data_IF_720720923732
#
_entry.id   IF_720720923732
#
_cell.length_a   1.000
_cell.length_b   1.000
_cell.length_c   1.000
_cell.angle_alpha   90.00
_cell.angle_beta   90.00
_cell.angle_gamma   90.00
#
_symmetry.space_group_name_H-M   'P 1'
#
loop_
_entity.id
_entity.type
_entity.pdbx_description
1 polymer ?
#
# COMPACT_ATOMS: atom_id res chain seq x y z
N UNK A 1 19.37 -21.86 46.50
CA UNK A 1 19.44 -20.59 45.93
C UNK A 1 20.06 -19.99 44.66
N UNK A 2 18.92 -20.77 43.62
CA UNK A 2 19.27 -21.03 41.92
C UNK A 2 18.58 -19.11 41.55
N UNK A 3 19.13 -19.12 40.90
CA UNK A 3 18.84 -17.49 40.24
C UNK A 3 17.95 -17.33 38.75
N UNK A 4 17.04 -16.75 38.67
CA UNK A 4 15.73 -17.10 38.03
C UNK A 4 16.05 -17.53 36.30
N UNK A 5 15.97 -18.32 35.49
CA UNK A 5 16.02 -18.75 34.52
C UNK A 5 15.10 -17.79 33.29
N UNK A 6 14.55 -16.83 34.00
CA UNK A 6 13.01 -16.39 33.49
C UNK A 6 13.54 -14.74 32.47
N UNK A 7 14.37 -14.37 32.91
CA UNK A 7 15.17 -12.69 32.78
C UNK A 7 15.59 -12.62 31.35
N UNK A 8 15.70 -14.39 30.76
CA UNK A 8 16.37 -14.27 29.16
C UNK A 8 15.39 -14.37 28.63
N UNK A 9 13.75 -15.19 28.18
CA UNK A 9 12.92 -15.14 27.65
C UNK A 9 12.61 -13.95 27.50
N UNK A 10 12.39 -12.92 28.40
CA UNK A 10 11.73 -11.55 27.87
C UNK A 10 13.23 -10.65 27.01
N UNK A 11 13.89 -11.19 26.84
CA UNK A 11 15.20 -10.99 25.52
C UNK A 11 14.88 -10.97 24.04
N UNK A 12 14.30 -12.28 24.25
CA UNK A 12 13.97 -13.10 23.09
C UNK A 12 12.44 -12.39 22.22
N UNK A 13 11.75 -12.30 22.90
CA UNK A 13 10.45 -12.06 22.76
C UNK A 13 10.24 -10.72 22.10
N UNK A 14 11.05 -9.33 23.11
CA UNK A 14 11.41 -8.12 22.69
C UNK A 14 12.11 -7.96 21.23
N UNK A 15 12.84 -8.95 20.82
CA UNK A 15 13.21 -8.70 19.52
C UNK A 15 12.93 -9.20 18.85
N UNK A 16 11.76 -9.92 18.81
CA UNK A 16 11.20 -10.12 17.74
C UNK A 16 10.15 -9.42 17.25
N UNK A 17 9.91 -8.44 17.70
CA UNK A 17 8.56 -7.63 17.17
C UNK A 17 9.35 -6.12 16.58
N UNK A 18 10.43 -5.70 15.68
CA UNK A 18 11.36 -4.99 15.74
C UNK A 18 10.96 -4.85 14.03
N UNK A 19 10.99 -5.92 13.50
CA UNK A 19 11.21 -5.92 11.66
C UNK A 19 10.15 -6.57 10.99
N UNK A 20 8.54 -5.82 11.08
CA UNK A 20 7.28 -5.55 10.63
C UNK A 20 8.16 -4.23 9.27
N UNK A 21 9.15 -4.38 8.66
CA UNK A 21 9.27 -3.60 7.41
C UNK A 21 8.62 -3.70 6.66
N UNK A 22 7.82 -2.85 6.58
CA UNK A 22 6.94 -2.44 4.66
C UNK A 22 7.41 -2.46 4.18
N UNK A 23 7.73 -3.05 2.92
CA UNK A 23 8.57 -2.97 2.33
C UNK A 23 7.74 -1.77 0.99
N UNK A 24 8.04 -0.93 0.02
CA UNK A 24 7.56 0.08 -0.45
C UNK A 24 8.19 0.33 -2.07
N UNK A 25 6.88 0.23 -2.99
CA UNK A 25 7.43 0.06 -4.42
C UNK A 25 7.36 2.03 -5.10
N UNK A 26 8.03 2.07 -5.50
CA UNK A 26 8.33 4.28 -5.52
C UNK A 26 7.92 4.11 -7.33
N UNK A 27 7.47 5.25 -7.78
CA UNK A 27 7.71 5.68 -9.40
C UNK A 27 8.13 7.02 -9.41
N UNK A 28 8.61 7.37 -10.47
CA UNK A 28 9.38 8.79 -11.03
C UNK A 28 8.05 9.89 -11.00
N UNK A 29 7.06 8.96 -11.59
CA UNK A 29 5.46 9.13 -12.28
C UNK A 29 4.56 8.86 -12.05
N UNK A 30 3.09 9.43 -11.93
CA UNK A 30 2.31 8.82 -12.18
C UNK A 30 2.04 7.57 -13.19
N UNK A 31 1.46 6.46 -12.59
CA UNK A 31 1.03 5.51 -13.08
C UNK A 31 -0.82 4.88 -13.51
N UNK A 32 -0.75 4.20 -15.01
CA UNK A 32 -0.26 4.23 -15.60
C UNK A 32 0.10 5.01 -17.00
N UNK A 33 0.97 4.10 -17.85
CA UNK A 33 1.29 5.01 -19.13
C UNK A 33 0.15 5.69 -20.17
N UNK A 34 -1.42 5.09 -19.94
CA UNK A 34 -2.28 5.42 -20.48
C UNK A 34 -3.17 5.90 -19.95
N UNK A 35 -3.37 5.96 -18.87
CA UNK A 35 -4.33 6.41 -17.66
C UNK A 35 -5.11 8.12 -18.06
N UNK A 36 -6.10 8.02 -17.57
CA UNK A 36 -7.33 8.81 -18.51
C UNK A 36 -7.04 9.85 -17.18
N UNK A 37 -6.47 10.71 -16.64
CA UNK A 37 -6.61 11.25 -15.46
C UNK A 37 -8.13 11.92 -15.22
N UNK A 38 -8.70 11.80 -14.24
CA UNK A 38 -10.05 12.09 -13.41
C UNK A 38 -9.84 13.50 -13.11
N UNK A 39 -10.88 14.56 -13.27
CA UNK A 39 -11.16 16.02 -12.33
C UNK A 39 -12.16 15.28 -10.85
N UNK A 40 -12.93 14.21 -11.09
CA UNK A 40 -13.71 13.82 -9.94
C UNK A 40 -13.53 12.50 -9.77
N UNK A 41 -13.66 11.77 -8.84
CA UNK A 41 -13.88 10.42 -8.50
C UNK A 41 -15.23 10.38 -8.77
N UNK A 42 -15.54 8.89 -9.51
CA UNK A 42 -16.78 8.94 -10.29
C UNK A 42 -17.58 8.35 -9.60
N UNK A 43 -19.25 8.36 -9.24
CA UNK A 43 -20.12 8.10 -8.42
C UNK A 43 -20.37 6.74 -7.83
N UNK A 44 -19.89 5.61 -8.75
CA UNK A 44 -19.69 4.75 -8.69
C UNK A 44 -18.70 4.01 -7.60
N UNK A 45 -17.78 4.94 -6.98
CA UNK A 45 -16.60 4.34 -6.19
C UNK A 45 -17.20 5.10 -5.12
N UNK A 46 -18.16 5.90 -4.88
CA UNK A 46 -18.65 6.97 -3.79
C UNK A 46 -19.28 5.93 -2.92
N UNK A 47 -18.83 6.33 -1.60
CA UNK A 47 -19.19 5.55 -0.66
C UNK A 47 -18.69 6.08 0.78
N UNK A 48 -19.40 5.11 2.29
CA UNK A 48 -18.65 5.18 3.44
C UNK A 48 -18.37 4.17 3.91
N UNK A 49 -17.35 3.68 4.28
CA UNK A 49 -16.81 2.03 4.56
C UNK A 49 -15.89 1.84 5.97
N UNK A 50 -16.84 1.46 7.04
CA UNK A 50 -16.40 1.50 8.94
C UNK A 50 -15.92 0.20 8.81
N UNK A 51 -15.11 0.26 9.67
CA UNK A 51 -14.46 -1.45 10.76
C UNK A 51 -14.46 -0.43 11.99
N UNK A 52 -14.20 -1.49 13.11
CA UNK A 52 -13.84 -1.51 15.00
C UNK A 52 -12.62 -0.25 14.88
N UNK A 53 -11.30 -0.56 13.92
CA UNK A 53 -10.70 0.79 13.67
C UNK A 53 -10.45 2.22 12.92
N UNK A 54 -11.84 2.07 12.23
CA UNK A 54 -11.68 3.44 11.45
C UNK A 54 -12.38 3.21 10.25
N UNK A 55 -12.10 3.97 9.01
CA UNK A 55 -12.67 3.97 7.87
C UNK A 55 -12.53 4.74 6.81
N UNK A 56 -13.22 4.74 5.73
CA UNK A 56 -13.06 5.55 4.59
C UNK A 56 -14.35 5.88 4.38
N UNK A 57 -14.18 7.25 3.39
CA UNK A 57 -15.36 7.83 2.88
C UNK A 57 -14.33 8.11 1.58
N UNK A 58 -15.16 7.82 0.56
CA UNK A 58 -14.65 8.03 -0.72
C UNK A 58 -15.82 8.98 -1.27
N UNK A 59 -15.53 10.51 -1.83
CA UNK A 59 -16.56 11.33 -2.14
C UNK A 59 -15.98 12.23 -3.24
N UNK A 60 -16.84 12.76 -4.30
CA UNK A 60 -16.39 13.89 -5.56
C UNK A 60 -15.22 14.05 -6.03
N UNK A 61 -14.76 14.84 -4.69
CA UNK A 61 -13.42 15.71 -4.99
C UNK A 61 -12.08 14.86 -4.08
N UNK A 62 -11.86 13.64 -3.44
CA UNK A 62 -11.12 12.70 -2.83
C UNK A 62 -11.81 11.85 -2.10
N UNK A 63 -11.27 11.60 -0.51
CA UNK A 63 -11.73 10.85 0.30
C UNK A 63 -11.33 11.41 1.93
N UNK A 64 -11.93 10.53 2.65
CA UNK A 64 -11.92 11.16 4.42
C UNK A 64 -11.24 9.18 4.54
N UNK A 65 -9.80 9.29 5.44
CA UNK A 65 -9.69 8.21 5.98
C UNK A 65 -10.40 8.70 7.75
N UNK A 66 -10.92 7.80 8.53
CA UNK A 66 -11.16 7.90 9.68
C UNK A 66 -10.36 7.31 10.47
N UNK A 67 -10.11 7.40 11.09
CA UNK A 67 -9.54 6.50 12.81
C UNK A 67 -9.52 6.72 13.81
N UNK A 68 -10.14 5.56 14.34
CA UNK A 68 -10.57 5.68 15.94
C UNK A 68 -9.50 5.31 16.67
N UNK A 69 -9.30 6.33 18.03
CA UNK A 69 -8.67 6.24 19.28
C UNK A 69 -9.20 5.44 20.60
N UNK A 70 -8.86 3.92 20.78
CA UNK A 70 -8.98 3.51 21.32
C UNK A 70 -8.85 3.09 22.55
N UNK A 71 -9.44 3.21 23.74
CA UNK A 71 -9.19 2.69 25.06
C UNK A 71 -8.26 1.19 25.21
N UNK A 72 -7.59 1.01 26.35
CA UNK A 72 -7.49 -0.05 26.96
C UNK A 72 -8.33 -1.42 26.85
N UNK A 73 -9.70 -1.05 26.98
CA UNK A 73 -10.74 -1.46 26.65
C UNK A 73 -11.76 -2.10 25.23
N UNK A 74 -10.60 -1.16 24.03
CA UNK A 74 -11.22 -0.90 22.57
C UNK A 74 -12.71 -0.37 22.42
N UNK A 75 -12.92 0.90 23.67
CA UNK A 75 -14.15 1.96 23.52
C UNK A 75 -13.38 2.69 22.81
N UNK A 76 -14.11 3.57 21.41
CA UNK A 76 -13.38 4.74 20.88
C UNK A 76 -13.80 6.07 21.67
N UNK A 77 -12.42 7.17 21.98
CA UNK A 77 -13.09 7.65 23.00
C UNK A 77 -12.68 9.48 22.31
N UNK A 78 -11.78 8.70 20.75
CA UNK A 78 -11.55 9.84 19.43
C UNK A 78 -11.86 9.41 18.41
N UNK A 79 -12.05 10.23 16.97
CA UNK A 79 -12.00 9.90 16.05
C UNK A 79 -10.71 10.93 15.30
N UNK A 80 -9.70 11.05 14.85
CA UNK A 80 -9.11 11.48 13.85
C UNK A 80 -9.99 11.09 12.01
N UNK A 81 -9.45 12.66 11.59
CA UNK A 81 -9.89 12.31 10.23
C UNK A 81 -8.84 13.17 9.78
N UNK A 82 -8.67 12.02 8.20
CA UNK A 82 -7.55 12.79 7.59
C UNK A 82 -8.32 13.26 6.29
N UNK A 83 -8.67 14.49 5.75
CA UNK A 83 -8.92 14.34 4.04
C UNK A 83 -7.98 14.96 3.69
N UNK A 84 -8.36 13.93 2.14
CA UNK A 84 -7.40 13.50 0.60
C UNK A 84 -8.16 14.05 -0.21
N UNK A 85 -7.94 15.52 -0.86
CA UNK A 85 -8.56 15.93 -1.70
C UNK A 85 -7.49 15.13 -3.10
N UNK A 86 -8.27 15.32 -4.37
CA UNK A 86 -7.75 14.88 -5.35
C UNK A 86 -6.64 16.40 -5.93
N UNK A 87 -5.73 16.30 -6.36
CA UNK A 87 -4.81 17.39 -6.52
C UNK A 87 -3.27 17.25 -7.17
N UNK A 88 -2.52 18.16 -7.37
CA UNK A 88 -0.66 17.32 -7.83
C UNK A 88 -0.28 16.26 -7.50
N UNK A 89 -0.44 16.08 -6.32
CA UNK A 89 0.16 15.23 -5.66
C UNK A 89 -0.80 13.81 -5.22
N UNK A 90 -1.99 14.25 -5.53
CA UNK A 90 -2.85 13.10 -5.16
C UNK A 90 -3.84 12.68 -6.51
N UNK A 91 -3.47 12.03 -7.43
CA UNK A 91 -4.49 11.82 -8.64
C UNK A 91 -4.98 10.09 -9.00
N UNK A 92 -6.38 10.60 -9.63
CA UNK A 92 -7.01 9.11 -10.09
C UNK A 92 -6.91 9.39 -11.41
N UNK A 93 -6.23 8.14 -12.14
CA UNK A 93 -6.38 7.26 -13.44
C UNK A 93 -7.17 6.37 -13.48
N UNK A 94 -7.95 6.88 -14.89
CA UNK A 94 -8.94 5.79 -15.61
C UNK A 94 -8.26 4.92 -16.61
N UNK A 95 -8.07 3.73 -16.25
CA UNK A 95 -7.23 2.79 -17.04
C UNK A 95 -8.07 1.42 -17.15
N UNK A 96 -9.33 1.27 -18.51
CA UNK A 96 -9.92 0.39 -18.97
C UNK A 96 -11.08 0.81 -18.04
N UNK A 97 -11.25 -0.35 -17.33
CA UNK A 97 -12.21 -1.10 -16.19
C UNK A 97 -11.51 -0.42 -14.42
N UNK A 98 -10.08 -0.56 -14.90
CA UNK A 98 -9.57 -0.03 -13.33
C UNK A 98 -9.39 1.53 -12.89
N UNK A 99 -9.23 2.12 -11.92
CA UNK A 99 -9.47 3.34 -11.12
C UNK A 99 -8.26 2.66 -10.63
N UNK A 100 -7.34 4.15 -10.88
CA UNK A 100 -5.80 3.86 -10.23
C UNK A 100 -5.68 5.58 -9.45
N UNK A 101 -5.42 5.03 -8.20
CA UNK A 101 -5.28 6.12 -7.36
C UNK A 101 -3.56 6.08 -7.19
N UNK A 102 -3.13 7.24 -7.62
CA UNK A 102 -1.51 7.68 -7.98
C UNK A 102 -1.05 8.64 -6.19
N UNK A 103 -0.59 8.73 -5.32
CA UNK A 103 -0.08 9.45 -4.30
C UNK A 103 1.62 9.63 -3.84
N UNK A 104 2.01 10.81 -4.07
CA UNK A 104 3.07 11.64 -3.14
C UNK A 104 2.59 12.09 -2.35
N UNK A 105 2.55 11.22 -1.10
CA UNK A 105 2.08 11.72 -0.01
C UNK A 105 3.14 11.96 0.72
N UNK A 106 3.99 12.78 1.48
CA UNK A 106 5.23 13.20 1.76
C UNK A 106 6.26 12.44 0.99
N UNK A 107 6.49 12.01 0.28
CA UNK A 107 7.85 11.40 -0.75
C UNK A 107 8.31 12.34 -1.78
N UNK A 108 8.93 12.17 -1.77
CA UNK A 108 9.66 12.52 -3.67
C UNK A 108 8.76 11.67 -5.01
N UNK A 109 8.32 10.51 -4.68
CA UNK A 109 8.18 9.08 -5.81
C UNK A 109 6.59 9.24 -5.54
N UNK A 110 6.28 8.56 -6.55
CA UNK A 110 4.96 8.35 -6.60
C UNK A 110 4.54 6.70 -5.79
N UNK A 111 3.36 6.51 -5.46
CA UNK A 111 2.81 5.55 -5.18
C UNK A 111 1.73 4.87 -6.03
N UNK A 112 1.26 4.29 -5.87
CA UNK A 112 0.38 3.70 -6.58
C UNK A 112 -0.81 2.89 -6.11
N UNK A 113 -1.92 2.73 -5.95
CA UNK A 113 -3.59 1.60 -5.37
C UNK A 113 -4.32 1.09 -6.98
N UNK A 114 -4.82 0.43 -6.53
CA UNK A 114 -5.75 -0.04 -7.97
C UNK A 114 -7.56 -0.01 -6.86
N UNK A 115 -8.02 0.17 -7.64
CA UNK A 115 -9.76 0.02 -7.22
C UNK A 115 -10.37 -0.49 -8.40
N UNK A 116 -11.08 -1.53 -8.16
CA UNK A 116 -11.93 -2.41 -9.03
C UNK A 116 -13.42 -2.30 -8.24
N UNK A 117 -14.18 -1.99 -9.20
CA UNK A 117 -15.84 -2.22 -8.80
C UNK A 117 -16.49 -3.71 -9.25
N UNK A 118 -16.33 -4.43 -8.09
CA UNK A 118 -17.01 -5.83 -8.53
C UNK A 118 -19.12 -5.20 -9.10
N UNK A 119 -19.18 -6.82 -9.06
CA UNK A 119 -20.54 -7.15 -10.11
C UNK A 119 -21.57 -7.17 -8.69
N UNK A 120 -21.08 -7.37 -7.72
CA UNK A 120 -21.92 -7.25 -6.50
C UNK A 120 -22.21 -5.89 -5.88
N UNK A 121 -21.63 -5.00 -6.28
CA UNK A 121 -21.43 -3.43 -5.73
C UNK A 121 -19.90 -3.32 -4.85
N UNK A 122 -19.53 -4.69 -4.45
CA UNK A 122 -17.91 -4.32 -3.80
C UNK A 122 -16.87 -3.70 -4.30
N UNK A 123 -15.96 -2.58 -3.74
CA UNK A 123 -14.85 -2.54 -4.50
C UNK A 123 -13.52 -3.01 -3.66
N UNK A 124 -12.52 -3.27 -4.57
CA UNK A 124 -11.82 -3.89 -4.33
C UNK A 124 -10.24 -3.30 -4.46
N UNK A 125 -9.54 -2.88 -3.32
CA UNK A 125 -8.10 -2.07 -3.36
C UNK A 125 -7.24 -3.10 -3.52
N UNK A 126 -6.40 -2.85 -4.54
CA UNK A 126 -4.91 -3.67 -4.75
C UNK A 126 -4.29 -2.62 -4.14
N UNK A 127 -3.25 -3.11 -3.65
CA UNK A 127 -1.59 -2.26 -3.44
C UNK A 127 -0.85 -3.71 -3.86
N UNK A 128 0.65 -3.71 -4.03
CA UNK A 128 1.48 -4.42 -3.70
C UNK A 128 2.92 -3.81 -3.40
N UNK A 129 3.66 -4.38 -2.94
CA UNK A 129 5.13 -4.02 -2.47
C UNK A 129 5.98 -5.08 -3.38
N UNK A 130 5.78 -5.69 -4.12
CA UNK A 130 6.79 -6.76 -4.68
C UNK A 130 7.43 -6.59 -6.35
N UNK A 131 8.40 -6.03 -5.85
CA UNK A 131 9.27 -5.41 -7.15
C UNK A 131 9.53 -6.62 -8.21
N UNK A 132 9.28 -7.78 -7.97
CA UNK A 132 9.06 -8.40 -9.28
C UNK A 132 8.03 -8.45 -10.29
N UNK A 133 6.97 -7.98 -9.88
CA UNK A 133 5.98 -7.72 -11.05
C UNK A 133 6.43 -6.59 -12.27
N UNK A 134 7.28 -5.28 -11.07
CA UNK A 134 7.78 -4.49 -12.20
C UNK A 134 8.38 -4.28 -13.32
N UNK A 135 10.05 -5.08 -12.60
CA UNK A 135 11.03 -5.17 -13.22
C UNK A 135 11.04 -5.51 -14.72
N UNK A 136 9.58 -7.23 -14.87
CA UNK A 136 9.10 -7.12 -16.05
C UNK A 136 8.24 -6.69 -17.05
N UNK A 137 8.44 -5.34 -16.30
CA UNK A 137 7.85 -4.61 -17.28
C UNK A 137 8.98 -3.90 -18.23
N UNK A 138 8.97 -3.78 -19.80
CA UNK A 138 10.27 -3.04 -20.56
C UNK A 138 9.93 -1.76 -20.61
N UNK A 139 8.72 -1.13 -19.95
CA UNK A 139 8.49 0.48 -19.76
C UNK A 139 8.74 1.22 -18.25
N UNK A 140 9.11 0.28 -17.59
CA UNK A 140 9.64 0.67 -15.87
C UNK A 140 11.32 0.28 -16.46
N UNK A 141 12.22 1.37 -15.95
CA UNK A 141 13.27 1.10 -15.87
C UNK A 141 13.65 1.35 -13.98
N UNK A 142 14.26 0.03 -13.43
CA UNK A 142 14.72 0.53 -11.83
C UNK A 142 15.81 0.94 -11.92
N UNK A 143 15.93 2.47 -10.87
CA UNK A 143 16.67 3.46 -10.56
C UNK A 143 17.85 2.88 -9.47
N UNK A 144 16.91 2.53 -8.20
CA UNK A 144 17.61 2.46 -7.47
C UNK A 144 16.32 0.98 -6.48
N UNK A 145 17.13 0.25 -5.79
CA UNK A 145 17.04 -0.94 -4.84
C UNK A 145 17.40 -0.97 -3.34
N UNK A 146 16.83 -0.40 -2.53
CA UNK A 146 17.39 -0.48 -0.97
C UNK A 146 17.19 -1.56 -0.36
N UNK A 147 18.26 -1.94 0.36
CA UNK A 147 18.60 -3.46 1.19
C UNK A 147 19.11 -2.68 2.33
N UNK A 148 18.19 -3.23 3.72
CA UNK A 148 19.58 -3.99 4.42
C UNK A 148 19.88 -5.47 4.71
N UNK A 149 21.09 -5.29 4.59
CA UNK A 149 22.50 -6.69 4.18
C UNK A 149 23.08 -6.38 5.80
N UNK A 150 23.23 -6.92 6.80
CA UNK A 150 24.05 -7.51 7.68
C UNK A 150 23.81 -5.73 8.84
N UNK A 151 22.46 -5.60 8.53
CA UNK A 151 22.21 -4.27 9.64
C UNK A 151 23.12 -3.17 8.80
N UNK A 152 23.46 -3.18 8.02
CA UNK A 152 23.73 -2.17 6.94
C UNK A 152 23.10 -1.48 5.60
N UNK A 153 22.42 -0.49 5.47
CA UNK A 153 21.95 0.31 3.86
C UNK A 153 22.66 -0.02 3.23
N UNK A 154 22.12 -0.74 2.39
CA UNK A 154 22.96 -0.65 0.75
C UNK A 154 21.90 -0.47 -0.57
N UNK A 155 22.22 0.26 -1.36
CA UNK A 155 21.92 1.01 -2.91
C UNK A 155 22.21 -0.30 -3.79
N UNK A 156 21.60 -0.77 -4.06
CA UNK A 156 21.92 -1.08 -5.70
C UNK A 156 20.72 -1.53 -7.10
N UNK A 157 21.46 -1.69 -7.63
CA UNK A 157 20.40 -1.61 -9.26
C UNK A 157 19.62 -2.73 -9.43
N UNK A 158 19.63 -3.75 -9.19
CA UNK A 158 18.80 -4.52 -9.31
C UNK A 158 18.05 -4.88 -7.84
N UNK A 159 16.81 -5.72 -8.34
CA UNK A 159 15.86 -6.26 -7.20
C UNK A 159 16.50 -7.66 -7.04
N UNK A 160 17.28 -8.57 -7.11
CA UNK A 160 17.88 -9.79 -7.25
C UNK A 160 19.01 -9.36 -6.99
N UNK A 161 20.05 -9.07 -5.82
CA UNK A 161 21.27 -9.16 -5.76
C UNK A 161 21.66 -10.47 -5.45
N UNK A 162 22.70 -10.89 -5.52
CA UNK A 162 23.49 -12.23 -5.39
C UNK A 162 24.42 -11.85 -3.81
N UNK A 163 23.91 -12.32 -2.77
CA UNK A 163 24.55 -11.94 -1.34
C UNK A 163 23.67 -13.87 -0.43
N UNK A 164 25.26 -14.05 0.06
CA UNK A 164 24.79 -15.10 1.25
C UNK A 164 24.29 -14.78 2.17
N UNK A 165 23.99 -13.56 2.59
CA UNK A 165 23.78 -13.21 3.84
C UNK A 165 22.52 -12.61 4.04
N UNK A 166 22.12 -12.20 5.12
CA UNK A 166 20.56 -12.25 5.59
C UNK A 166 19.98 -11.08 4.55
N UNK A 167 19.42 -10.86 3.70
CA UNK A 167 19.08 -9.75 3.23
C UNK A 167 17.41 -9.04 3.61
N UNK A 168 16.99 -8.26 3.88
CA UNK A 168 15.85 -7.49 3.95
C UNK A 168 15.60 -6.76 2.94
N UNK A 169 14.38 -6.81 1.79
CA UNK A 169 13.95 -5.72 0.77
C UNK A 169 13.32 -4.24 1.71
N UNK A 170 13.77 -3.38 1.01
CA UNK A 170 13.12 -2.07 1.78
C UNK A 170 12.49 -1.35 0.71
N UNK A 171 12.66 -0.94 -0.26
CA UNK A 171 12.11 -0.41 -1.48
C UNK A 171 12.75 -0.38 -2.55
N UNK A 172 12.17 -0.18 -4.15
CA UNK A 172 12.61 0.32 -5.13
C UNK A 172 12.15 1.01 -5.50
N UNK A 173 12.73 2.06 -6.48
CA UNK A 173 12.24 3.17 -7.13
C UNK A 173 12.52 2.75 -8.81
N UNK A 174 10.98 2.95 -9.20
CA UNK A 174 11.18 2.58 -10.86
C UNK A 174 10.70 3.92 -11.51
N UNK A 175 11.61 4.48 -12.81
CA UNK A 175 11.25 5.54 -13.44
C UNK A 175 10.55 5.30 -15.29
N UNK A 176 9.61 5.38 -15.45
CA UNK A 176 8.91 5.33 -16.90
C UNK A 176 7.47 5.19 -15.82
N UNK A 177 6.28 4.76 -16.99
CA UNK A 177 4.70 4.67 -16.99
C UNK A 177 4.83 2.97 -17.19
N UNK A 178 3.79 2.32 -16.47
CA UNK A 178 3.91 1.11 -16.43
C UNK A 178 2.52 0.60 -17.31
N UNK A 179 2.99 -0.26 -18.03
CA UNK A 179 1.43 -0.63 -19.12
C UNK A 179 0.45 -1.22 -18.15
N UNK A 180 -0.56 -1.40 -18.82
CA UNK A 180 -1.95 -1.57 -18.58
C UNK A 180 -2.18 -3.80 -17.90
N UNK A 181 -1.23 -4.04 -18.53
CA UNK A 181 -0.77 -5.48 -18.63
C UNK A 181 -0.22 -6.17 -16.87
N UNK A 182 0.48 -4.73 -16.70
CA UNK A 182 1.33 -4.93 -15.46
C UNK A 182 0.31 -4.61 -14.17
N UNK A 183 -0.49 -3.27 -14.46
CA UNK A 183 -1.50 -3.62 -13.56
C UNK A 183 -2.09 -4.57 -13.33
N UNK A 184 -2.80 -5.06 -14.67
CA UNK A 184 -3.88 -6.94 -14.27
C UNK A 184 -2.93 -7.57 -13.29
N UNK A 185 -1.57 -7.70 -13.64
CA UNK A 185 -0.88 -8.92 -12.96
C UNK A 185 -1.11 -8.75 -10.95
N UNK A 186 -1.54 -7.05 -10.54
CA UNK A 186 -2.00 -7.14 -9.39
C UNK A 186 -2.77 -7.37 -8.83
N UNK A 187 -4.01 -7.43 -9.21
CA UNK A 187 -5.13 -7.96 -9.14
C UNK A 187 -5.28 -9.06 -8.96
N UNK A 188 -4.78 -9.59 -7.92
CA UNK A 188 -4.73 -11.11 -7.44
C UNK A 188 -5.45 -10.84 -5.80
N UNK A 189 -5.11 -12.08 -4.95
CA UNK A 189 -5.83 -12.31 -4.35
C UNK A 189 -4.73 -11.72 -2.57
N UNK A 190 -3.61 -12.20 -2.66
CA UNK A 190 -2.60 -11.91 -2.40
C UNK A 190 -2.24 -10.36 -2.34
N UNK A 191 -2.43 -9.68 -3.57
CA UNK A 191 -2.04 -8.43 -3.49
C UNK A 191 -3.51 -7.42 -3.20
N UNK A 192 -4.75 -8.09 -2.09
CA UNK A 192 -6.28 -7.27 -1.91
C UNK A 192 -5.84 -6.62 -0.68
N UNK A 193 -5.79 -5.81 -0.33
CA UNK A 193 -5.87 -4.81 1.04
C UNK A 193 -6.98 -4.94 2.17
N UNK A 194 -7.89 -4.24 1.00
CA UNK A 194 -8.91 -3.90 1.35
C UNK A 194 -10.12 -4.68 0.52
N UNK A 195 -11.66 -5.06 1.25
CA UNK A 195 -13.05 -5.33 0.38
C UNK A 195 -13.59 -4.15 0.76
N UNK A 196 -14.12 -2.89 0.39
CA UNK A 196 -15.20 -1.73 0.59
C UNK A 196 -16.42 -2.61 0.04
N UNK A 197 -17.35 -3.24 0.97
CA UNK A 197 -18.52 -3.96 1.11
C UNK A 197 -19.60 -3.08 0.75
N UNK A 198 -20.68 -3.43 -0.67
CA UNK A 198 -21.70 -2.45 -0.95
C UNK A 198 -22.62 -2.20 0.28
N UNK A 199 -22.62 -2.89 1.40
CA UNK A 199 -23.37 -2.99 2.66
C UNK A 199 -22.61 -1.90 3.68
N UNK A 200 -21.69 -0.99 3.35
CA UNK A 200 -20.78 -0.12 4.21
C UNK A 200 -19.82 -0.85 4.97
N UNK A 201 -19.79 -2.17 4.94
CA UNK A 201 -18.37 -2.57 6.23
C UNK A 201 -17.04 -2.51 5.29
N UNK A 202 -16.06 -2.31 6.13
CA UNK A 202 -14.61 -2.49 5.69
C UNK A 202 -14.59 -3.88 6.19
N UNK A 203 -13.49 -4.88 5.22
CA UNK A 203 -13.24 -5.95 5.30
C UNK A 203 -11.62 -5.63 4.78
N UNK A 204 -10.71 -6.31 5.81
CA UNK A 204 -8.97 -6.23 5.47
C UNK A 204 -8.81 -8.25 5.65
N UNK A 205 -8.83 -8.72 4.20
CA UNK A 205 -8.00 -10.38 4.20
C UNK A 205 -6.71 -10.30 4.81
N UNK A 206 -7.03 -11.48 6.12
CA UNK A 206 -6.02 -11.73 6.87
C UNK A 206 -4.61 -12.35 5.86
N UNK A 207 -4.22 -11.28 5.86
CA UNK A 207 -2.90 -12.21 5.09
C UNK A 207 -1.55 -11.06 3.49
N UNK A 208 -1.51 -10.01 4.25
CA UNK A 208 -0.55 -8.90 4.11
C UNK A 208 0.46 -8.49 5.02
#
# INVERSE_FOLDING_TARGET
MEKPRILKIFYFIALSILIASCSHIYFTEPQPKCGVPLSEIPNELHGVWRDQNGGLEIHKNGFNEFRYELDSIKNSFDTIVENVNLSDSFKLFKAKDLYVFNVKYKSKYWEFAILTKQKNGDIHYYATSEPDIFIKDRNLKLIEAKYNIDDEEKILKTINPDFEDHISFEYAIFSGQMKFKTLKKIITNENLMHVYKNNGTLFSPSGT
#
